data_IF_741470780949
#
_entry.id   IF_741470780949
#
_cell.length_a   1.000
_cell.length_b   1.000
_cell.length_c   1.000
_cell.angle_alpha   90.00
_cell.angle_beta   90.00
_cell.angle_gamma   90.00
#
_symmetry.space_group_name_H-M   'P 1'
#
loop_
_entity.id
_entity.type
_entity.pdbx_description
1 polymer ?
#
# COMPACT_ATOMS: atom_id res chain seq x y z
N UNK A 1 -7.92 6.30 -62.62
CA UNK A 1 -8.93 5.97 -62.34
C UNK A 1 -8.90 4.50 -61.61
N UNK A 2 -9.79 3.99 -60.47
CA UNK A 2 -10.60 5.61 -59.50
C UNK A 2 -9.90 4.70 -58.38
N UNK A 3 -9.52 5.91 -57.42
CA UNK A 3 -10.85 6.32 -55.98
C UNK A 3 -11.22 4.79 -55.64
N UNK A 4 -10.45 5.08 -54.02
CA UNK A 4 -11.90 4.87 -53.22
C UNK A 4 -11.27 5.06 -51.72
N UNK A 5 -11.99 6.23 -51.17
CA UNK A 5 -12.14 6.67 -49.99
C UNK A 5 -12.17 5.55 -49.36
N UNK A 6 -11.88 4.85 -47.84
CA UNK A 6 -12.95 4.40 -46.82
C UNK A 6 -12.15 5.15 -45.12
N UNK A 7 -13.20 5.92 -44.78
CA UNK A 7 -13.22 6.74 -43.71
C UNK A 7 -12.84 5.67 -42.75
N UNK A 8 -12.05 5.45 -41.89
CA UNK A 8 -12.40 4.84 -40.76
C UNK A 8 -12.03 5.88 -38.94
N UNK A 9 -13.23 5.69 -38.64
CA UNK A 9 -13.32 6.13 -37.27
C UNK A 9 -12.22 5.95 -36.40
N UNK A 10 -11.85 6.52 -35.91
CA UNK A 10 -10.99 6.49 -34.52
C UNK A 10 -11.78 6.24 -33.24
N UNK A 11 -12.04 4.80 -32.78
CA UNK A 11 -12.27 4.90 -31.62
C UNK A 11 -11.81 5.16 -30.21
N UNK A 12 -11.98 6.50 -29.65
CA UNK A 12 -10.97 6.42 -28.36
C UNK A 12 -11.65 5.56 -27.74
N UNK A 13 -10.61 4.23 -26.94
CA UNK A 13 -11.11 4.09 -26.00
C UNK A 13 -10.09 4.59 -24.88
N UNK A 14 -11.23 4.86 -24.21
CA UNK A 14 -10.46 5.32 -22.70
C UNK A 14 -10.04 4.75 -21.95
N UNK A 15 -8.58 4.27 -21.71
CA UNK A 15 -8.41 3.49 -20.90
C UNK A 15 -8.30 4.10 -19.48
N UNK A 16 -9.47 4.02 -18.02
CA UNK A 16 -9.53 4.12 -16.96
C UNK A 16 -8.27 3.88 -16.59
N UNK A 17 -6.88 4.23 -16.56
CA UNK A 17 -5.65 3.44 -15.47
C UNK A 17 -6.41 3.98 -14.23
N UNK A 18 -5.89 2.82 -13.55
CA UNK A 18 -6.64 2.59 -11.89
C UNK A 18 -5.13 2.34 -11.75
N UNK A 19 -4.57 3.83 -11.09
CA UNK A 19 -2.95 3.61 -10.62
C UNK A 19 -2.85 3.69 -9.16
N UNK A 20 -2.66 2.05 -8.99
CA UNK A 20 -2.81 1.41 -7.43
C UNK A 20 -0.89 1.95 -6.71
N UNK A 21 -1.19 3.47 -6.51
CA UNK A 21 0.13 3.47 -6.18
C UNK A 21 0.72 2.93 -4.60
N UNK A 22 1.42 1.86 -4.53
CA UNK A 22 1.78 1.26 -3.43
C UNK A 22 3.18 1.91 -3.03
N UNK A 23 3.06 2.42 -1.80
CA UNK A 23 4.23 3.09 -1.02
C UNK A 23 5.74 3.64 -1.74
N UNK A 24 5.69 4.87 -1.57
CA UNK A 24 6.73 6.22 -1.77
C UNK A 24 6.56 7.09 -2.68
N UNK A 25 5.39 7.38 -3.00
CA UNK A 25 4.64 8.17 -3.85
C UNK A 25 4.02 9.81 -3.15
N UNK A 26 3.71 9.40 -2.05
CA UNK A 26 2.72 10.72 -1.63
C UNK A 26 3.46 12.10 -1.95
N UNK A 27 4.53 12.69 -2.15
CA UNK A 27 5.17 13.28 -2.92
C UNK A 27 4.76 13.82 -4.50
N UNK A 28 4.93 12.80 -5.37
CA UNK A 28 4.38 12.67 -6.74
C UNK A 28 2.96 12.82 -6.54
N UNK A 29 2.16 12.24 -5.80
CA UNK A 29 0.92 12.18 -5.64
C UNK A 29 0.37 13.57 -5.51
N UNK A 30 0.93 14.23 -4.48
CA UNK A 30 0.76 15.75 -3.84
C UNK A 30 0.96 16.05 -5.24
N UNK A 31 2.22 16.60 -5.83
CA UNK A 31 2.67 17.38 -7.17
C UNK A 31 1.49 17.30 -8.16
N UNK A 32 0.99 16.16 -8.80
CA UNK A 32 -0.02 15.96 -9.72
C UNK A 32 -1.20 16.24 -9.60
N UNK A 33 -1.87 16.14 -7.89
CA UNK A 33 -2.91 16.70 -7.15
C UNK A 33 -3.09 18.14 -7.24
N UNK A 34 -1.67 19.07 -7.31
CA UNK A 34 -1.80 20.01 -7.41
C UNK A 34 -1.81 21.17 -8.40
N UNK A 35 -0.81 20.07 -9.78
CA UNK A 35 -1.34 20.64 -10.71
C UNK A 35 -2.60 20.11 -11.71
N UNK A 36 -3.14 19.04 -11.01
CA UNK A 36 -4.33 19.17 -11.64
C UNK A 36 -5.58 20.41 -11.10
N UNK A 37 -5.31 20.68 -9.62
CA UNK A 37 -5.98 21.80 -9.03
C UNK A 37 -5.66 23.20 -9.76
N UNK A 38 -4.31 23.21 -10.56
CA UNK A 38 -4.08 24.28 -10.60
C UNK A 38 -4.35 24.40 -12.30
N UNK A 39 -4.87 23.44 -13.02
CA UNK A 39 -5.29 23.79 -14.48
C UNK A 39 -6.67 23.43 -14.67
N UNK A 40 -7.22 22.98 -13.82
CA UNK A 40 -8.59 22.58 -13.85
C UNK A 40 -9.65 22.37 -12.71
N UNK A 41 -9.90 23.92 -12.33
CA UNK A 41 -10.63 24.60 -11.36
C UNK A 41 -11.98 23.58 -10.80
N UNK A 42 -12.43 24.02 -10.03
CA UNK A 42 -13.73 23.55 -9.60
C UNK A 42 -15.06 23.15 -9.89
N UNK A 43 -14.92 23.45 -11.24
CA UNK A 43 -16.05 23.48 -12.79
C UNK A 43 -15.78 22.10 -12.85
N UNK A 44 -14.49 21.54 -13.62
CA UNK A 44 -13.96 20.31 -13.78
C UNK A 44 -15.04 18.82 -13.05
N UNK A 45 -15.24 19.12 -11.38
CA UNK A 45 -15.87 17.96 -10.50
C UNK A 45 -17.36 18.12 -10.65
N UNK A 46 -18.30 19.72 -11.05
CA UNK A 46 -19.42 19.89 -10.85
C UNK A 46 -19.78 18.82 -12.52
N UNK A 47 -19.11 18.88 -13.83
CA UNK A 47 -19.70 18.61 -15.09
C UNK A 47 -19.23 17.29 -14.98
N UNK A 48 -18.07 16.48 -14.23
CA UNK A 48 -18.34 14.95 -14.20
C UNK A 48 -19.52 14.25 -13.53
N UNK A 49 -19.97 15.18 -12.22
CA UNK A 49 -21.03 14.51 -11.79
C UNK A 49 -22.47 14.60 -12.51
N UNK A 50 -22.26 15.52 -12.90
CA UNK A 50 -23.47 15.78 -14.25
C UNK A 50 -23.82 14.77 -15.17
N UNK A 51 -22.76 14.20 -15.67
CA UNK A 51 -22.28 12.97 -16.74
C UNK A 51 -22.92 11.74 -16.65
N UNK A 52 -22.64 11.54 -14.90
CA UNK A 52 -22.61 10.01 -14.22
C UNK A 52 -24.61 9.43 -14.32
N UNK A 53 -24.82 8.48 -14.52
CA UNK A 53 -26.37 8.54 -14.31
C UNK A 53 -26.61 8.30 -12.80
N UNK A 54 -27.75 8.95 -12.30
CA UNK A 54 -28.14 8.93 -11.28
C UNK A 54 -28.03 7.11 -10.43
N UNK A 55 -28.39 6.23 -11.12
CA UNK A 55 -28.38 5.09 -10.78
C UNK A 55 -26.81 4.60 -10.52
N UNK A 56 -26.22 5.09 -11.02
CA UNK A 56 -24.76 4.75 -10.66
C UNK A 56 -24.36 5.62 -9.94
N UNK A 57 -24.34 6.76 -9.38
CA UNK A 57 -24.09 7.99 -8.06
C UNK A 57 -24.94 6.99 -7.09
N UNK A 58 -26.17 6.43 -7.20
CA UNK A 58 -26.57 5.96 -5.80
C UNK A 58 -25.56 4.64 -5.55
N UNK A 59 -25.37 3.82 -6.16
CA UNK A 59 -25.08 2.55 -6.18
C UNK A 59 -23.44 2.75 -5.11
N UNK A 60 -22.45 3.59 -6.08
CA UNK A 60 -21.16 4.48 -5.74
C UNK A 60 -21.88 4.59 -4.07
N UNK A 61 -22.39 5.40 -4.02
CA UNK A 61 -22.98 5.80 -2.13
C UNK A 61 -23.63 4.81 -1.94
N UNK A 62 -24.38 3.88 -2.09
CA UNK A 62 -24.41 2.79 -1.15
C UNK A 62 -23.32 1.73 -0.58
N UNK A 63 -22.65 1.70 -2.10
CA UNK A 63 -21.03 1.19 -1.99
C UNK A 63 -20.30 1.87 -1.02
N UNK A 64 -20.25 3.14 -0.38
CA UNK A 64 -19.20 3.60 0.26
C UNK A 64 -19.80 3.73 2.10
N UNK A 65 -21.09 3.99 1.50
CA UNK A 65 -21.94 3.37 2.67
C UNK A 65 -21.89 2.11 3.49
N UNK A 66 -21.73 0.67 2.77
CA UNK A 66 -21.69 0.19 3.27
C UNK A 66 -20.70 -0.12 3.38
N UNK A 67 -19.84 -0.21 2.57
CA UNK A 67 -17.72 -0.02 3.44
C UNK A 67 -17.42 1.00 4.37
N UNK A 68 -17.96 2.41 4.81
CA UNK A 68 -18.32 2.87 6.26
C UNK A 68 -18.71 1.90 6.95
N UNK A 69 -19.68 1.15 6.63
CA UNK A 69 -20.76 0.37 8.14
C UNK A 69 -19.50 -0.38 8.22
N UNK A 70 -19.28 -1.54 7.77
CA UNK A 70 -18.03 -2.11 7.55
C UNK A 70 -16.45 -1.93 8.15
N UNK A 71 -15.91 -0.46 8.00
CA UNK A 71 -15.20 -0.02 8.74
C UNK A 71 -15.75 0.35 10.03
N UNK A 72 -16.78 0.86 10.14
CA UNK A 72 -17.28 1.14 11.51
C UNK A 72 -16.75 -0.49 12.90
N UNK A 73 -18.00 -1.23 11.88
CA UNK A 73 -17.47 -2.46 12.33
C UNK A 73 -15.79 -3.34 12.79
N UNK A 74 -15.11 -2.82 12.21
CA UNK A 74 -14.11 -3.27 12.65
C UNK A 74 -13.20 -2.19 13.17
N UNK A 75 -13.76 -1.14 13.39
CA UNK A 75 -12.96 -0.17 14.13
C UNK A 75 -13.22 -0.34 15.45
N UNK A 76 -14.75 -0.54 15.51
CA UNK A 76 -15.36 -1.10 17.71
C UNK A 76 -15.09 -2.24 17.91
N UNK A 77 -14.34 -3.29 17.38
CA UNK A 77 -13.37 -4.43 17.92
C UNK A 77 -11.99 -4.14 18.30
N UNK A 78 -11.22 -3.02 18.46
CA UNK A 78 -10.07 -2.98 18.95
C UNK A 78 -9.60 -1.78 19.71
N UNK A 79 -10.35 -1.50 21.10
CA UNK A 79 -9.96 -0.86 21.91
C UNK A 79 -8.56 -1.84 22.35
N UNK A 80 -7.30 -1.24 22.52
CA UNK A 80 -6.24 -2.03 22.76
C UNK A 80 -6.67 -1.96 23.81
N UNK A 81 -6.95 -2.88 24.54
CA UNK A 81 -6.40 -2.83 26.30
C UNK A 81 -4.87 -2.44 26.40
N UNK A 82 -4.54 -1.17 26.82
CA UNK A 82 -3.41 -0.87 26.79
C UNK A 82 -2.50 -2.19 28.14
N UNK A 83 -3.03 -2.78 28.85
CA UNK A 83 -2.46 -3.41 29.63
C UNK A 83 -2.18 -5.67 28.61
N UNK A 84 -2.64 -5.32 27.59
CA UNK A 84 -2.67 -6.57 26.97
C UNK A 84 -0.80 -6.82 27.10
N UNK A 85 -0.40 -7.74 27.14
CA UNK A 85 0.69 -8.26 26.99
C UNK A 85 0.53 -9.50 25.09
N UNK A 86 1.09 -8.78 24.69
CA UNK A 86 1.50 -9.18 22.99
C UNK A 86 1.87 -10.90 22.99
N UNK A 87 0.95 -11.75 22.19
CA UNK A 87 2.10 -13.09 22.52
C UNK A 87 2.80 -13.29 21.31
N UNK A 88 3.50 -12.30 20.60
CA UNK A 88 3.92 -11.99 19.04
C UNK A 88 4.57 -10.77 19.16
N UNK A 89 5.60 -10.64 18.17
CA UNK A 89 5.92 -9.32 17.65
C UNK A 89 5.10 -8.86 16.33
N UNK A 90 4.11 -10.35 15.65
CA UNK A 90 4.13 -9.65 15.27
C UNK A 90 2.42 -9.16 15.32
N UNK A 91 2.04 -9.36 16.35
CA UNK A 91 0.64 -8.77 17.24
C UNK A 91 0.72 -7.17 16.84
N UNK A 92 2.53 -6.54 16.82
CA UNK A 92 2.50 -5.18 17.02
C UNK A 92 2.49 -4.70 15.65
N UNK A 93 2.47 -5.49 14.83
CA UNK A 93 2.18 -5.16 13.11
C UNK A 93 0.85 -3.86 12.76
N UNK A 94 0.96 -2.74 12.29
CA UNK A 94 0.33 -2.03 12.19
C UNK A 94 -0.58 -1.03 13.42
N UNK A 95 -1.69 -0.82 13.37
CA UNK A 95 -2.32 0.24 14.70
C UNK A 95 -1.28 1.26 14.38
N UNK A 96 -0.13 2.03 13.97
CA UNK A 96 0.58 3.06 13.74
C UNK A 96 -0.07 4.20 13.83
N UNK A 97 0.41 5.05 14.91
CA UNK A 97 -0.15 6.68 14.83
C UNK A 97 -0.19 7.40 13.52
N UNK A 98 -1.36 8.28 13.93
CA UNK A 98 -1.34 8.90 12.90
C UNK A 98 -1.46 10.56 13.42
N UNK A 99 -0.39 11.47 13.40
CA UNK A 99 -0.06 12.49 13.86
C UNK A 99 -0.03 13.73 13.20
N UNK A 100 -0.36 14.94 13.53
CA UNK A 100 -0.87 16.03 12.95
C UNK A 100 0.56 17.02 12.62
N UNK A 101 1.26 17.09 11.36
CA UNK A 101 2.31 17.73 11.45
C UNK A 101 1.82 19.27 11.10
N UNK A 102 2.17 20.07 12.19
CA UNK A 102 1.49 21.44 13.01
C UNK A 102 2.56 22.70 11.70
N UNK A 103 3.34 22.25 11.57
CA UNK A 103 4.48 23.36 10.69
C UNK A 103 4.32 22.82 9.26
N UNK A 104 3.70 22.08 8.58
CA UNK A 104 3.46 22.03 6.87
C UNK A 104 2.02 22.46 7.26
N UNK A 105 1.16 22.23 8.25
CA UNK A 105 -0.32 22.37 8.10
C UNK A 105 -0.86 24.03 8.20
N UNK A 106 -0.01 24.43 8.66
CA UNK A 106 0.16 26.02 8.94
C UNK A 106 1.17 27.00 7.76
N UNK A 107 1.70 26.27 7.24
CA UNK A 107 2.34 26.91 5.86
C UNK A 107 1.66 26.66 4.78
N UNK A 108 0.60 25.59 4.78
CA UNK A 108 -0.01 25.36 3.55
C UNK A 108 -1.51 25.57 3.56
N UNK A 109 -1.94 26.22 4.65
CA UNK A 109 -2.81 26.06 5.15
C UNK A 109 -4.16 24.91 5.12
N UNK A 110 -3.57 23.61 5.29
CA UNK A 110 -4.40 22.45 4.97
C UNK A 110 -4.34 21.61 6.27
N UNK A 111 -5.15 20.87 6.51
CA UNK A 111 -4.54 19.66 7.36
C UNK A 111 -3.62 18.93 6.77
N UNK A 112 -2.69 18.32 7.45
CA UNK A 112 -1.66 17.60 7.37
C UNK A 112 -1.26 16.12 8.59
N UNK A 113 -1.37 15.00 8.15
CA UNK A 113 -1.16 14.38 8.70
C UNK A 113 -0.09 13.36 8.49
N UNK A 114 0.72 12.73 9.14
CA UNK A 114 2.00 11.27 9.11
C UNK A 114 1.38 10.62 9.34
N UNK A 115 1.32 9.27 8.65
CA UNK A 115 0.92 7.81 9.18
C UNK A 115 2.30 7.39 9.77
N UNK A 116 2.70 7.56 10.88
CA UNK A 116 4.14 6.44 11.45
C UNK A 116 4.36 5.43 11.32
N UNK A 117 4.32 4.86 9.96
CA UNK A 117 4.45 3.53 9.72
C UNK A 117 5.77 2.84 10.24
N UNK A 118 7.19 4.01 10.48
CA UNK A 118 8.35 3.05 11.05
C UNK A 118 7.87 2.81 13.11
N UNK A 119 6.83 2.78 13.34
CA UNK A 119 6.34 2.20 14.22
C UNK A 119 6.10 0.77 14.58
N UNK A 120 6.26 -0.01 13.34
CA UNK A 120 5.81 -1.15 12.94
C UNK A 120 7.80 -2.15 13.25
N UNK A 121 7.08 -3.12 13.85
CA UNK A 121 8.76 -3.47 14.39
C UNK A 121 9.50 -4.04 13.45
N UNK A 122 9.39 -3.96 12.10
CA UNK A 122 10.55 -4.32 11.24
C UNK A 122 10.60 -3.15 10.36
N UNK A 123 10.40 -1.80 11.41
CA UNK A 123 10.32 -0.25 10.83
C UNK A 123 9.79 0.18 9.67
N UNK A 124 8.77 -0.36 8.83
CA UNK A 124 7.86 0.42 7.60
C UNK A 124 7.01 -0.51 7.70
N UNK A 125 6.05 0.18 6.60
CA UNK A 125 4.38 -0.56 6.19
C UNK A 125 4.72 -1.46 5.39
N UNK A 126 5.85 -2.12 5.23
CA UNK A 126 6.09 -3.30 4.43
C UNK A 126 5.90 -4.80 5.62
N UNK A 127 5.84 -4.20 6.48
CA UNK A 127 5.40 -5.41 7.51
C UNK A 127 3.86 -5.80 7.57
N UNK A 128 3.18 -5.03 7.58
CA UNK A 128 1.60 -5.45 7.41
C UNK A 128 1.39 -6.17 5.78
N UNK A 129 2.43 -5.79 5.05
CA UNK A 129 2.26 -6.54 3.30
C UNK A 129 2.93 -8.08 3.69
N UNK A 130 4.30 -7.90 4.42
CA UNK A 130 4.75 -9.29 4.61
C UNK A 130 4.06 -10.65 5.61
N UNK A 131 3.30 -9.89 6.52
CA UNK A 131 2.46 -10.73 7.26
C UNK A 131 1.18 -11.04 6.88
N UNK A 132 0.32 -10.30 5.96
CA UNK A 132 -0.91 -10.76 5.36
C UNK A 132 -0.23 -11.73 3.99
N UNK A 133 0.64 -11.78 3.33
CA UNK A 133 1.21 -12.62 2.16
C UNK A 133 1.36 -14.29 3.03
N UNK A 134 2.08 -14.13 4.12
CA UNK A 134 2.60 -14.98 4.40
C UNK A 134 1.45 -15.75 5.05
N UNK A 135 0.66 -15.18 6.06
CA UNK A 135 -0.65 -15.51 6.72
C UNK A 135 -1.53 -16.46 5.44
N UNK A 136 -2.24 -15.28 4.31
CA UNK A 136 -3.15 -16.37 3.28
C UNK A 136 -2.11 -17.25 2.59
N UNK A 137 -0.88 -17.62 2.36
CA UNK A 137 -0.07 -18.41 1.66
C UNK A 137 -0.03 -19.68 2.86
N UNK A 138 0.04 -19.35 3.77
CA UNK A 138 -0.20 -20.80 5.36
C UNK A 138 -1.90 -20.88 4.61
N UNK A 139 -2.55 -20.40 5.29
CA UNK A 139 -4.21 -20.69 5.31
C UNK A 139 -4.65 -21.06 4.12
N UNK A 140 -4.10 -20.98 2.77
CA UNK A 140 -4.29 -21.33 1.45
C UNK A 140 -3.42 -22.94 1.46
N UNK A 141 -3.01 -23.35 2.67
CA UNK A 141 -1.81 -24.14 2.74
C UNK A 141 -0.61 -24.28 1.23
N UNK A 142 -0.55 -23.26 0.90
CA UNK A 142 0.85 -23.00 -0.38
C UNK A 142 1.83 -22.99 0.72
N UNK A 143 1.87 -22.65 1.66
CA UNK A 143 3.37 -22.36 2.50
C UNK A 143 2.83 -23.18 4.11
N UNK A 144 3.79 -24.34 4.06
CA UNK A 144 3.53 -25.20 5.67
C UNK A 144 5.22 -24.57 6.59
N UNK A 145 4.82 -24.80 7.47
CA UNK A 145 5.95 -25.03 8.49
C UNK A 145 7.40 -25.49 7.96
N UNK A 146 8.02 -24.63 8.35
CA UNK A 146 9.48 -24.70 7.60
C UNK A 146 9.80 -24.70 6.53
N UNK A 147 8.34 -23.96 6.02
CA UNK A 147 8.66 -23.75 4.32
C UNK A 147 9.30 -22.74 3.53
N UNK A 148 9.78 -22.46 2.92
CA UNK A 148 10.72 -21.28 2.03
C UNK A 148 9.93 -20.43 1.24
N UNK A 149 10.17 -19.04 2.21
CA UNK A 149 9.80 -18.16 1.66
C UNK A 149 10.71 -17.18 0.42
N UNK A 150 10.73 -16.85 -0.75
CA UNK A 150 11.54 -16.19 -1.44
C UNK A 150 10.90 -14.99 -2.13
N UNK A 151 11.97 -13.50 -2.28
CA UNK A 151 11.17 -12.57 -2.60
C UNK A 151 12.60 -11.93 -3.38
N UNK A 152 12.30 -10.72 -4.36
CA UNK A 152 13.16 -9.91 -5.10
C UNK A 152 12.96 -8.79 -4.84
N UNK A 153 13.79 -7.98 -4.04
CA UNK A 153 13.90 -6.51 -3.33
C UNK A 153 15.06 -6.18 -3.20
N UNK A 154 15.06 -4.74 -3.52
CA UNK A 154 16.06 -3.73 -2.87
C UNK A 154 16.04 -3.34 -1.29
N UNK A 155 14.78 -3.97 -0.83
CA UNK A 155 14.76 -2.77 0.44
C UNK A 155 13.32 -3.52 1.23
N UNK A 156 12.45 -3.03 2.38
CA UNK A 156 12.29 -3.27 3.11
C UNK A 156 11.32 -4.42 3.07
N UNK A 157 10.43 -4.41 1.81
CA UNK A 157 9.98 -5.82 1.72
C UNK A 157 10.70 -6.95 2.35
N UNK A 158 11.82 -6.89 1.64
CA UNK A 158 12.74 -8.44 2.44
C UNK A 158 13.37 -8.10 3.21
N UNK A 159 13.56 -7.17 4.43
CA UNK A 159 13.50 -7.13 5.79
C UNK A 159 12.11 -7.88 6.37
N UNK A 160 11.05 -7.11 6.27
CA UNK A 160 9.98 -7.34 6.82
C UNK A 160 9.16 -8.97 6.20
N UNK A 161 9.84 -9.66 5.44
CA UNK A 161 9.32 -10.75 5.01
C UNK A 161 10.15 -12.18 5.93
N UNK A 162 11.38 -11.41 5.79
CA UNK A 162 12.65 -12.43 6.98
C UNK A 162 12.25 -11.97 8.57
N UNK A 163 11.96 -10.98 9.05
CA UNK A 163 11.49 -10.76 10.24
C UNK A 163 10.25 -11.65 10.44
N UNK A 164 9.07 -11.55 9.78
CA UNK A 164 7.66 -12.38 9.73
C UNK A 164 7.87 -13.87 9.69
N UNK A 165 9.20 -14.35 8.64
CA UNK A 165 9.59 -15.56 8.38
C UNK A 165 10.16 -16.20 9.75
N UNK A 166 11.24 -15.55 10.29
CA UNK A 166 11.34 -15.90 11.76
C UNK A 166 10.93 -15.99 12.91
N UNK A 167 9.81 -15.41 13.33
CA UNK A 167 8.76 -15.38 14.29
C UNK A 167 8.15 -16.41 14.08
N UNK A 168 7.73 -17.18 12.32
CA UNK A 168 6.48 -18.07 11.71
C UNK A 168 7.70 -19.79 11.85
N UNK A 169 8.82 -19.30 11.85
CA UNK A 169 9.94 -20.54 11.89
C UNK A 169 9.75 -21.08 10.33
N UNK A 170 9.61 -19.97 9.38
CA UNK A 170 9.83 -20.41 7.93
C UNK A 170 11.42 -20.11 7.30
N UNK A 171 11.89 -20.58 6.35
CA UNK A 171 12.82 -19.97 5.76
C UNK A 171 12.88 -19.22 4.83
N UNK A 172 13.67 -18.17 4.58
CA UNK A 172 13.70 -16.79 4.01
C UNK A 172 14.86 -16.85 3.21
N UNK A 173 14.57 -16.38 1.52
CA UNK A 173 15.67 -16.05 0.97
C UNK A 173 15.19 -14.76 -0.11
N UNK A 174 16.27 -14.16 0.38
CA UNK A 174 16.33 -12.86 -0.67
C UNK A 174 17.20 -12.58 -1.18
N UNK A 175 16.47 -12.00 -3.01
CA UNK A 175 17.52 -11.68 -3.66
C UNK A 175 17.73 -10.07 -4.11
N UNK A 176 18.45 -9.64 -3.77
CA UNK A 176 19.08 -8.40 -3.99
C UNK A 176 19.97 -7.79 -5.10
N UNK A 177 19.33 -6.09 -5.84
CA UNK A 177 20.57 -6.04 -6.56
C UNK A 177 21.85 -5.78 -5.90
N UNK A 178 22.82 -5.76 -6.72
CA UNK A 178 24.13 -5.19 -6.19
C UNK A 178 24.31 -4.00 -5.25
N UNK A 179 23.89 -3.04 -6.05
CA UNK A 179 23.85 -1.63 -5.05
C UNK A 179 22.63 -1.58 -4.08
N UNK A 180 22.11 -2.85 -3.87
CA UNK A 180 21.33 -1.99 -2.68
C UNK A 180 22.07 -2.14 -1.64
N UNK A 181 21.56 -0.92 -0.73
CA UNK A 181 21.81 -0.67 0.90
C UNK A 181 21.96 -1.34 1.71
N UNK A 182 24.01 -1.80 2.22
CA UNK A 182 24.34 -2.85 2.82
C UNK A 182 23.38 -3.11 4.48
N UNK A 183 22.91 -2.08 5.14
CA UNK A 183 22.03 -1.66 6.10
C UNK A 183 20.92 -2.91 5.74
N UNK A 184 20.11 -2.88 4.62
CA UNK A 184 19.06 -3.92 4.60
C UNK A 184 19.36 -5.25 4.13
N UNK A 185 20.75 -5.47 3.45
CA UNK A 185 20.81 -7.03 3.94
C UNK A 185 21.53 -7.26 5.52
N UNK A 186 22.17 -6.72 5.96
CA UNK A 186 22.19 -6.67 7.48
C UNK A 186 21.46 -7.12 8.11
N UNK A 187 20.09 -6.09 7.97
CA UNK A 187 18.95 -6.89 8.52
C UNK A 187 18.24 -7.83 8.22
N UNK A 188 18.25 -8.04 6.92
CA UNK A 188 17.47 -9.72 6.35
C UNK A 188 18.05 -10.88 7.24
N UNK A 189 19.83 -10.64 7.30
CA UNK A 189 20.61 -11.26 7.89
C UNK A 189 20.57 -11.71 9.64
N UNK A 190 20.67 -10.53 10.04
CA UNK A 190 20.13 -10.57 11.52
C UNK A 190 19.15 -11.22 11.67
N UNK A 191 17.94 -11.71 10.65
CA UNK A 191 16.09 -12.19 10.94
C UNK A 191 16.92 -13.52 10.62
N UNK A 192 18.00 -13.90 10.15
CA UNK A 192 18.09 -15.53 10.06
C UNK A 192 17.92 -15.93 8.53
N UNK A 193 17.63 -14.80 7.97
CA UNK A 193 17.28 -15.36 6.29
C UNK A 193 18.55 -15.08 5.26
N UNK A 194 18.66 -15.84 4.24
CA UNK A 194 19.80 -15.97 3.67
C UNK A 194 19.57 -14.40 2.64
N UNK A 195 20.61 -14.11 1.63
CA UNK A 195 20.86 -12.91 1.02
C UNK A 195 21.58 -13.29 -0.27
N UNK A 196 21.04 -12.81 -1.48
CA UNK A 196 21.87 -13.26 -2.77
C UNK A 196 21.71 -12.10 -3.88
N UNK A 197 22.93 -11.30 -4.13
CA UNK A 197 23.14 -10.60 -4.71
C UNK A 197 23.58 -10.68 -6.42
N UNK A 198 22.29 -10.32 -7.14
CA UNK A 198 22.35 -10.06 -8.14
C UNK A 198 23.07 -9.04 -8.99
N UNK A 199 23.43 -8.79 -10.49
CA UNK A 199 23.03 -7.59 -11.13
C UNK A 199 22.02 -7.29 -12.02
#
# INVERSE_FOLDING_TARGET
MPDHRTTDGASTSSIASTVVVAGSCCALALYYMHQIRKHHGEKSLSFLNSVIPKSLQQQQQQAREQNLKEKKKVHTTTTRDETSIHSSVLDSIGNTPLVKVLSLSEMTKCEIYAKCEFYNPGGSVKDRVALQIVQEAMERKKLNKGGLVTEGTAGSTGVSLAMVASVLRLNCHVVMPDDAATEKSAQVLAYGATVERVR
#
